data_IF_759294767369
#
_entry.id   IF_759294767369
#
_cell.length_a   1.000
_cell.length_b   1.000
_cell.length_c   1.000
_cell.angle_alpha   90.00
_cell.angle_beta   90.00
_cell.angle_gamma   90.00
#
_symmetry.space_group_name_H-M   'P 1'
#
loop_
_entity.id
_entity.type
_entity.pdbx_description
1 polymer ?
#
# COMPACT_ATOMS: atom_id res chain seq x y z
N UNK A 1 -19.73 5.00 -22.26
CA UNK A 1 -18.77 6.00 -20.80
C UNK A 1 -18.65 4.86 -19.40
N UNK A 2 -18.05 4.18 -19.37
CA UNK A 2 -17.53 3.66 -18.11
C UNK A 2 -16.55 3.50 -17.03
N UNK A 3 -15.85 4.53 -17.18
CA UNK A 3 -14.84 4.79 -16.81
C UNK A 3 -14.68 5.36 -15.08
N UNK A 4 -15.79 5.68 -14.56
CA UNK A 4 -15.92 6.02 -13.13
C UNK A 4 -15.67 5.38 -11.77
N UNK A 5 -16.60 4.02 -12.73
CA UNK A 5 -16.58 2.98 -11.66
C UNK A 5 -14.94 2.04 -10.90
N UNK A 6 -14.31 1.80 -12.35
CA UNK A 6 -13.39 1.39 -12.13
C UNK A 6 -12.30 2.36 -11.35
N UNK A 7 -11.99 3.53 -11.42
CA UNK A 7 -10.90 4.17 -10.53
C UNK A 7 -11.73 3.92 -8.82
N UNK A 8 -13.08 3.82 -8.31
CA UNK A 8 -13.80 3.71 -7.10
C UNK A 8 -13.59 2.26 -6.61
N UNK A 9 -13.39 1.36 -7.60
CA UNK A 9 -12.96 -0.18 -6.86
C UNK A 9 -11.18 0.05 -6.42
N UNK A 10 -10.37 0.50 -7.09
CA UNK A 10 -8.81 1.00 -7.03
C UNK A 10 -8.47 0.94 -5.60
N UNK A 11 -9.30 2.71 -5.48
CA UNK A 11 -9.12 3.38 -4.21
C UNK A 11 -9.84 2.49 -3.36
N UNK A 12 -11.02 1.97 -3.02
CA UNK A 12 -11.60 1.10 -2.40
C UNK A 12 -10.28 -0.31 -1.92
N UNK A 13 -9.31 -0.74 -2.84
CA UNK A 13 -8.41 -1.81 -2.39
C UNK A 13 -7.65 -1.00 -1.80
N UNK A 14 -6.70 -0.13 -1.92
CA UNK A 14 -6.12 0.44 -1.16
C UNK A 14 -6.20 0.85 0.16
N UNK A 15 -7.52 1.31 0.63
CA UNK A 15 -8.20 1.74 2.11
C UNK A 15 -8.36 0.14 2.53
N UNK A 16 -8.48 -0.94 2.31
CA UNK A 16 -8.70 -2.20 2.53
C UNK A 16 -7.04 -2.65 3.25
N UNK A 17 -5.97 -2.06 1.83
CA UNK A 17 -4.73 -2.95 1.96
C UNK A 17 -3.85 -2.28 3.07
N UNK A 18 -4.17 -0.41 3.29
CA UNK A 18 -3.70 0.20 4.54
C UNK A 18 -4.31 -0.13 5.44
N UNK A 19 -5.67 -0.54 5.64
CA UNK A 19 -6.70 -1.49 7.13
C UNK A 19 -5.78 -2.38 7.67
N UNK A 20 -5.83 -3.33 6.45
CA UNK A 20 -5.15 -4.46 6.75
C UNK A 20 -3.70 -4.18 7.65
N UNK A 21 -2.55 -3.44 6.73
CA UNK A 21 -1.08 -3.01 7.10
C UNK A 21 -1.34 -2.85 8.90
N UNK A 22 -2.11 -1.96 8.87
CA UNK A 22 -2.31 -0.78 9.86
C UNK A 22 -2.48 -1.78 10.96
N UNK A 23 -4.01 -2.95 10.99
CA UNK A 23 -4.15 -3.57 11.61
C UNK A 23 -3.19 -4.89 12.31
N UNK A 24 -2.33 -5.57 10.57
CA UNK A 24 -1.27 -6.29 11.32
C UNK A 24 -0.28 -5.76 12.41
N UNK A 25 0.27 -4.53 12.20
CA UNK A 25 1.02 -4.07 12.89
C UNK A 25 0.58 -3.76 14.51
N UNK A 26 -0.65 -2.96 14.66
CA UNK A 26 -1.07 -2.69 15.89
C UNK A 26 -1.13 -4.31 16.68
N UNK A 27 -1.38 -5.48 15.47
CA UNK A 27 -1.56 -7.02 16.79
C UNK A 27 -0.23 -7.53 16.68
N UNK A 28 1.23 -6.71 16.22
CA UNK A 28 2.28 -7.48 16.04
C UNK A 28 2.73 -8.89 15.46
N UNK A 29 1.79 -8.95 14.51
CA UNK A 29 1.80 -10.13 13.77
C UNK A 29 2.65 -10.01 12.73
N UNK A 30 4.32 -10.43 12.15
CA UNK A 30 5.32 -10.13 11.77
C UNK A 30 4.85 -10.62 10.55
N UNK A 31 4.41 -12.11 10.15
CA UNK A 31 4.12 -12.62 9.24
C UNK A 31 3.05 -11.64 8.52
N UNK A 32 1.90 -11.65 9.40
CA UNK A 32 0.56 -11.00 8.71
C UNK A 32 0.81 -9.27 7.80
N UNK A 33 2.21 -8.86 8.17
CA UNK A 33 2.17 -7.50 8.27
C UNK A 33 2.98 -7.88 7.01
N UNK A 34 4.15 -8.63 6.52
CA UNK A 34 5.07 -9.01 5.90
C UNK A 34 3.89 -9.24 4.41
N UNK A 35 2.85 -10.63 4.28
CA UNK A 35 1.81 -10.57 3.24
C UNK A 35 1.21 -9.51 3.20
N UNK A 36 0.67 -8.41 4.17
CA UNK A 36 -0.30 -7.32 3.56
C UNK A 36 0.81 -6.14 2.46
N UNK A 37 1.91 -6.18 3.36
CA UNK A 37 2.65 -5.27 2.55
C UNK A 37 2.88 -6.08 0.81
N UNK A 38 3.40 -7.25 0.81
CA UNK A 38 3.28 -8.17 -0.26
C UNK A 38 2.25 -7.53 -1.09
N UNK A 39 1.03 -7.87 -1.11
CA UNK A 39 -0.12 -7.76 -1.54
C UNK A 39 -0.38 -6.71 -1.71
N UNK A 40 -0.59 -5.50 -0.90
CA UNK A 40 -0.52 -3.62 -0.95
C UNK A 40 0.23 -3.41 -2.50
N UNK A 41 2.15 -4.04 -2.33
CA UNK A 41 2.39 -3.64 -3.73
C UNK A 41 2.30 -3.97 -4.87
N UNK A 42 1.83 -5.37 -4.68
CA UNK A 42 1.10 -6.28 -6.23
C UNK A 42 0.08 -5.11 -6.58
N UNK A 43 -0.61 -4.75 -6.34
CA UNK A 43 -2.02 -3.88 -5.92
C UNK A 43 -1.79 -2.36 -6.71
N UNK A 44 -0.87 -1.75 -6.11
CA UNK A 44 -0.44 -0.45 -5.83
C UNK A 44 0.29 -0.33 -7.92
N UNK A 45 1.46 -1.21 -7.86
CA UNK A 45 1.69 -1.76 -9.40
C UNK A 45 0.24 -2.33 -10.02
N UNK A 46 -0.66 -3.11 -10.15
CA UNK A 46 -1.70 -3.60 -11.09
C UNK A 46 -2.43 -2.37 -11.26
N UNK A 47 -2.98 -1.66 -10.15
CA UNK A 47 -3.85 -0.70 -10.36
C UNK A 47 -3.48 0.90 -10.83
N UNK A 48 -2.51 1.49 -10.29
CA UNK A 48 -1.97 2.42 -10.82
C UNK A 48 -0.38 2.50 -11.36
N UNK A 49 0.08 1.39 -11.69
CA UNK A 49 1.53 1.29 -12.39
C UNK A 49 2.65 1.68 -11.62
N UNK A 50 2.83 1.79 -10.29
CA UNK A 50 3.36 1.80 -9.27
C UNK A 50 4.05 0.65 -9.00
N UNK A 51 6.26 1.44 -9.42
CA UNK A 51 7.04 -0.25 -9.31
C UNK A 51 7.27 -0.55 -7.38
N UNK A 52 7.01 0.37 -7.19
CA UNK A 52 7.34 0.34 -5.44
C UNK A 52 5.89 1.08 -4.96
N UNK A 53 5.48 0.79 -3.84
CA UNK A 53 4.79 2.09 -2.79
C UNK A 53 5.59 2.80 -2.33
N UNK A 54 6.82 2.92 -2.35
CA UNK A 54 7.79 4.20 -1.86
C UNK A 54 7.43 5.15 -3.16
N UNK A 55 7.54 4.68 -4.47
CA UNK A 55 7.45 5.70 -5.40
C UNK A 55 6.15 6.69 -5.16
N UNK A 56 5.31 6.58 -4.66
CA UNK A 56 3.63 7.02 -4.58
C UNK A 56 4.12 8.43 -4.05
N UNK A 57 3.98 9.66 -4.95
CA UNK A 57 5.17 10.74 -4.63
C UNK A 57 3.58 11.74 -4.03
N UNK A 58 3.83 13.09 -2.92
CA UNK A 58 3.06 13.57 -2.56
C UNK A 58 3.19 14.90 -3.68
N UNK A 59 1.83 14.82 -4.47
CA UNK A 59 1.39 16.16 -5.04
C UNK A 59 0.29 16.05 -5.49
N UNK A 60 -0.35 17.08 -5.91
CA UNK A 60 -1.72 17.92 -5.89
C UNK A 60 -2.18 16.78 -6.94
N UNK A 61 -1.94 16.00 -7.34
CA UNK A 61 -2.61 14.96 -7.90
C UNK A 61 -3.04 13.52 -7.71
N UNK A 62 -2.36 13.22 -6.21
CA UNK A 62 -2.37 12.13 -6.04
C UNK A 62 -3.58 11.64 -5.01
N UNK A 63 -4.36 10.69 -5.24
CA UNK A 63 -5.01 10.73 -3.79
C UNK A 63 -4.56 10.13 -2.48
N UNK A 64 -5.41 10.73 -1.83
CA UNK A 64 -5.13 10.82 0.03
C UNK A 64 -4.90 8.77 0.13
N UNK A 65 -6.02 8.30 -0.19
CA UNK A 65 -5.75 7.24 0.31
C UNK A 65 -4.22 5.96 -0.27
N UNK A 66 -4.01 6.63 -1.61
CA UNK A 66 -2.77 6.30 -1.74
C UNK A 66 -1.33 6.79 -1.21
N UNK A 67 -1.31 8.40 -0.08
CA UNK A 67 -0.67 8.67 0.37
C UNK A 67 -0.81 7.52 2.10
N UNK A 68 -1.76 7.50 2.74
CA UNK A 68 -1.87 6.95 3.66
C UNK A 68 -1.41 5.40 3.35
N UNK A 69 -1.60 5.14 2.24
CA UNK A 69 -1.05 3.33 2.22
C UNK A 69 0.62 3.48 2.18
N UNK A 70 1.21 4.37 1.71
CA UNK A 70 2.43 5.19 1.34
C UNK A 70 2.95 5.08 3.31
N UNK A 71 2.14 5.99 3.96
CA UNK A 71 2.41 6.12 5.59
C UNK A 71 2.90 4.98 6.12
N UNK A 72 1.71 3.72 6.13
CA UNK A 72 1.44 3.17 6.86
C UNK A 72 2.58 1.77 6.23
N UNK A 73 2.76 1.70 5.38
CA UNK A 73 3.99 1.24 4.45
C UNK A 73 5.34 1.63 5.15
N UNK A 74 6.05 2.68 5.21
CA UNK A 74 6.97 3.10 5.98
C UNK A 74 7.03 3.09 7.26
N UNK A 75 5.71 3.28 8.10
CA UNK A 75 5.60 2.86 9.89
C UNK A 75 5.90 1.65 9.65
N UNK A 76 5.12 0.30 9.22
CA UNK A 76 5.85 -0.76 8.67
C UNK A 76 7.25 -1.02 8.73
N UNK A 77 7.83 -0.11 7.89
CA UNK A 77 9.53 -0.16 7.63
C UNK A 77 10.49 0.28 9.04
N UNK A 78 10.10 0.70 9.62
CA UNK A 78 10.30 1.52 10.58
C UNK A 78 10.29 0.65 11.78
N UNK A 79 9.79 -0.50 11.97
CA UNK A 79 9.39 -1.42 12.87
C UNK A 79 10.42 -2.32 12.63
N UNK A 80 10.46 -2.59 10.79
CA UNK A 80 11.23 -3.96 10.62
C UNK A 80 11.80 -3.81 9.48
N UNK A 81 13.07 -3.24 9.45
CA UNK A 81 13.99 -2.64 8.29
C UNK A 81 13.76 -3.99 6.81
N UNK A 82 13.75 -5.49 7.48
CA UNK A 82 13.58 -5.89 6.38
C UNK A 82 12.81 -6.04 5.18
N UNK A 83 11.28 -5.31 5.99
CA UNK A 83 10.33 -5.21 4.72
C UNK A 83 10.77 -4.07 3.63
N UNK A 84 12.00 -3.80 3.28
CA UNK A 84 12.27 -2.79 2.43
C UNK A 84 11.83 -3.96 1.33
N UNK A 85 12.54 -4.98 1.06
CA UNK A 85 12.56 -6.05 0.09
C UNK A 85 11.15 -6.15 -0.53
N UNK A 86 9.90 -6.07 0.26
CA UNK A 86 8.90 -6.60 0.25
C UNK A 86 7.94 -5.23 -0.81
N UNK A 87 8.34 -4.12 0.00
CA UNK A 87 8.26 -2.72 -0.55
C UNK A 87 8.58 -2.61 -1.78
N UNK A 88 9.73 -2.99 -2.31
CA UNK A 88 10.64 -2.94 -3.31
C UNK A 88 10.37 -4.23 -4.99
N UNK A 89 9.96 -5.33 -3.74
CA UNK A 89 9.48 -6.32 -4.87
C UNK A 89 8.50 -6.17 -5.79
N UNK A 90 8.94 -6.51 -6.68
CA UNK A 90 8.62 -6.69 -8.41
C UNK A 90 8.12 -7.98 -8.70
#
# INVERSE_FOLDING_TARGET
>A
MRQPLLASQALETVVADTGHIRRAMQEGLTEHIEMSILTAAQNARRLFGYQSILDITDDAETPDELLDLKAEALDALDRDPRLSEYMQAT
#
